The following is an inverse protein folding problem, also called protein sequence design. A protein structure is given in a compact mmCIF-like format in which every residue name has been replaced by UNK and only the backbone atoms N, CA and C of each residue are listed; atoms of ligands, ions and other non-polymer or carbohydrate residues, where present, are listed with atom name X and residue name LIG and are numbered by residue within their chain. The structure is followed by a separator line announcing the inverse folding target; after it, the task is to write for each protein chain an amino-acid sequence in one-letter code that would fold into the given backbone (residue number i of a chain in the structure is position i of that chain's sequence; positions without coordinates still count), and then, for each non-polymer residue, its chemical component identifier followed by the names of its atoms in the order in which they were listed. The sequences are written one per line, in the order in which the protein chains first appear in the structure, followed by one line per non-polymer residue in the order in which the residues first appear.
data_IF_785559243164
#
_entry.id   IF_785559243164
#
_cell.length_a   1.000
_cell.length_b   1.000
_cell.length_c   1.000
_cell.angle_alpha   90.00
_cell.angle_beta   90.00
_cell.angle_gamma   90.00
#
_symmetry.space_group_name_H-M   'P 1'
#
loop_
_entity.id
_entity.type
_entity.pdbx_description
1 polymer ?
#
# COMPACT_ATOMS: atom_id res chain seq x y z
N UNK A 1 -20.90 -7.80 5.14
CA UNK A 1 -19.55 -7.91 5.14
C UNK A 1 -18.95 -7.48 6.55
N UNK A 2 -18.40 -9.79 6.91
CA UNK A 2 -18.52 -9.51 8.15
C UNK A 2 -16.91 -9.30 8.86
N UNK A 3 -17.07 -8.59 9.90
CA UNK A 3 -15.42 -8.24 10.41
C UNK A 3 -14.40 -9.27 10.33
N UNK A 4 -14.77 -10.60 9.92
CA UNK A 4 -13.68 -11.82 9.89
C UNK A 4 -13.06 -11.39 8.37
N UNK A 5 -13.96 -10.74 7.68
CA UNK A 5 -13.47 -10.97 6.10
C UNK A 5 -12.40 -9.73 5.79
N UNK A 6 -11.55 -8.65 7.13
CA UNK A 6 -10.93 -7.70 7.55
C UNK A 6 -9.36 -8.48 7.79
N UNK A 7 -9.73 -9.84 8.29
CA UNK A 7 -8.42 -10.04 9.00
C UNK A 7 -7.25 -10.32 8.66
N UNK A 8 -6.80 -10.07 7.55
CA UNK A 8 -5.47 -10.40 7.19
C UNK A 8 -4.64 -8.87 6.61
N UNK A 9 -5.21 -7.84 6.83
CA UNK A 9 -4.07 -6.24 6.51
C UNK A 9 -3.47 -5.92 7.95
N UNK A 10 -2.71 -6.34 7.69
CA UNK A 10 -1.32 -6.02 8.54
C UNK A 10 -1.90 -4.39 9.78
N UNK A 11 -2.08 -3.64 9.06
CA UNK A 11 -2.30 -2.37 9.23
C UNK A 11 -3.75 -2.46 10.24
N UNK A 12 -4.72 -2.92 9.42
CA UNK A 12 -5.92 -3.00 11.11
C UNK A 12 -5.91 -3.83 12.00
N UNK A 13 -5.12 -5.04 12.06
CA UNK A 13 -4.71 -5.70 12.91
C UNK A 13 -4.09 -5.40 13.91
N UNK A 14 -2.24 -4.69 13.14
CA UNK A 14 -1.65 -4.12 14.01
C UNK A 14 -2.39 -2.65 15.19
N UNK A 15 -3.30 -2.24 14.21
CA UNK A 15 -4.25 -1.01 15.21
C UNK A 15 -5.47 -1.85 16.11
N UNK A 16 -5.55 -2.79 15.81
CA UNK A 16 -6.57 -3.11 16.86
C UNK A 16 -5.82 -3.90 18.11
N UNK A 17 -4.40 -4.44 17.85
CA UNK A 17 -3.80 -4.77 19.01
C UNK A 17 -3.07 -3.74 19.59
N UNK A 18 -2.73 -3.19 19.17
CA UNK A 18 -2.20 -1.54 19.78
C UNK A 18 -3.06 -1.10 20.80
N UNK A 19 -4.34 -0.83 20.07
CA UNK A 19 -5.67 -0.29 21.00
C UNK A 19 -5.98 -0.89 22.10
N UNK A 20 -5.80 -2.32 22.29
CA UNK A 20 -6.21 -3.47 23.06
C UNK A 20 -5.34 -3.38 24.47
N UNK A 21 -4.24 -2.73 24.32
CA UNK A 21 -2.41 -2.43 25.28
C UNK A 21 -2.18 -3.59 24.76
N UNK A 22 -2.16 -4.47 23.26
CA UNK A 22 -0.95 -5.16 23.03
C UNK A 22 0.24 -4.67 22.83
N UNK A 23 1.42 -5.39 22.51
CA UNK A 23 2.37 -5.00 22.04
C UNK A 23 3.05 -5.62 20.89
N UNK A 24 3.48 -4.96 19.57
CA UNK A 24 4.15 -5.51 18.30
C UNK A 24 5.77 -5.99 18.68
N UNK A 25 6.22 -6.38 18.77
CA UNK A 25 7.40 -6.71 19.04
C UNK A 25 8.08 -8.05 17.44
N UNK A 26 9.15 -6.77 17.03
CA UNK A 26 10.22 -7.31 16.19
C UNK A 26 10.76 -8.61 16.65
N UNK A 27 10.53 -9.80 15.78
CA UNK A 27 11.57 -11.10 16.42
C UNK A 27 12.62 -10.79 14.96
N UNK A 28 13.89 -10.79 15.21
CA UNK A 28 14.86 -10.95 14.49
C UNK A 28 14.78 -12.07 13.58
N UNK A 29 14.86 -13.24 15.11
CA UNK A 29 14.64 -14.83 14.39
C UNK A 29 13.77 -15.69 13.46
N UNK A 30 12.77 -14.93 13.07
CA UNK A 30 11.61 -15.48 13.02
C UNK A 30 11.68 -14.95 11.00
N UNK A 31 12.56 -15.86 10.13
CA UNK A 31 12.69 -15.43 8.88
C UNK A 31 11.10 -16.10 8.16
N UNK A 32 10.71 -15.60 7.26
CA UNK A 32 9.41 -15.59 6.13
C UNK A 32 9.67 -15.68 4.83
N UNK A 33 9.77 -16.85 4.46
CA UNK A 33 10.05 -17.23 2.73
C UNK A 33 8.61 -16.44 2.28
N UNK A 34 9.46 -15.50 1.22
CA UNK A 34 7.78 -14.68 0.68
C UNK A 34 8.51 -15.10 -0.79
N UNK A 35 7.21 -15.91 -1.68
CA UNK A 35 7.26 -15.65 -2.87
C UNK A 35 6.52 -14.81 -3.20
N UNK A 36 7.32 -13.92 -4.31
CA UNK A 36 6.87 -12.93 -5.32
C UNK A 36 6.27 -13.21 -6.64
N UNK A 37 5.58 -12.79 -6.89
CA UNK A 37 4.89 -13.31 -8.40
C UNK A 37 5.65 -12.41 -9.55
N UNK A 38 6.23 -12.98 -10.16
CA UNK A 38 7.78 -13.25 -10.90
C UNK A 38 6.83 -12.46 -12.17
N UNK A 39 5.55 -12.33 -13.05
CA UNK A 39 5.27 -11.44 -14.02
C UNK A 39 4.84 -9.73 -13.52
N UNK A 40 6.01 -8.60 -14.12
CA UNK A 40 5.38 -7.49 -13.73
C UNK A 40 4.10 -6.93 -13.56
N UNK A 41 3.35 -7.35 -14.38
CA UNK A 41 1.47 -7.29 -15.08
C UNK A 41 0.90 -7.33 -13.74
N UNK A 42 1.15 -8.79 -13.15
CA UNK A 42 0.30 -9.24 -11.94
C UNK A 42 1.01 -8.60 -10.50
N UNK A 43 2.04 -8.31 -10.26
CA UNK A 43 2.69 -7.03 -9.36
C UNK A 43 1.89 -5.96 -9.37
N UNK A 44 1.95 -5.44 -10.77
CA UNK A 44 1.17 -3.97 -10.69
C UNK A 44 -0.08 -4.27 -10.21
N UNK A 45 -0.83 -5.19 -11.18
CA UNK A 45 -2.30 -5.32 -10.50
C UNK A 45 -2.45 -5.65 -9.06
N UNK A 46 -1.99 -6.46 -8.53
CA UNK A 46 -1.45 -6.93 -7.26
C UNK A 46 -1.84 -5.16 -6.29
N UNK A 47 -0.86 -4.96 -6.73
CA UNK A 47 -0.66 -3.01 -5.94
C UNK A 47 -1.70 -2.33 -6.09
N UNK A 48 -2.28 -2.45 -7.15
CA UNK A 48 -3.57 -1.51 -7.46
C UNK A 48 -4.78 -2.03 -6.74
N UNK A 49 -4.90 -3.40 -6.69
CA UNK A 49 -6.01 -4.11 -5.59
C UNK A 49 -5.96 -3.62 -4.18
N UNK A 50 -4.50 -3.69 -3.89
CA UNK A 50 -3.99 -3.30 -2.26
C UNK A 50 -4.57 -1.92 -1.64
N UNK A 51 -4.18 -1.31 -2.68
CA UNK A 51 -4.37 0.29 -2.64
C UNK A 51 -5.59 0.84 -2.48
N UNK A 52 -6.30 0.18 -3.49
CA UNK A 52 -7.85 0.13 -3.18
C UNK A 52 -8.97 -0.56 -2.15
N UNK A 53 -8.36 -1.34 -1.76
CA UNK A 53 -8.93 -2.49 -0.18
C UNK A 53 -8.12 -1.42 0.60
N UNK A 54 -6.81 -1.02 0.65
CA UNK A 54 -6.47 0.41 1.90
C UNK A 54 -7.15 1.39 2.02
N UNK A 55 -7.43 2.35 0.88
CA UNK A 55 -8.26 3.19 0.64
C UNK A 55 -9.82 2.84 0.83
N UNK A 56 -10.60 1.89 0.67
CA UNK A 56 -12.03 1.27 0.67
C UNK A 56 -12.12 1.44 1.81
N UNK A 57 -11.46 0.84 2.68
CA UNK A 57 -11.63 0.26 4.68
C UNK A 57 -11.19 1.68 5.51
N UNK A 58 -10.40 2.76 4.69
CA UNK A 58 -9.89 3.69 5.44
C UNK A 58 -10.81 4.78 5.39
N UNK A 59 -11.69 4.92 4.57
CA UNK A 59 -12.74 5.79 4.11
C UNK A 59 -13.90 5.13 4.66
N UNK A 60 -14.45 4.37 5.08
CA UNK A 60 -15.45 3.75 5.13
C UNK A 60 -16.17 4.29 6.43
N UNK A 61 -17.56 4.82 5.81
CA UNK A 61 -17.90 5.89 6.83
C UNK A 61 -17.84 7.05 7.31
N UNK A 62 -16.62 7.96 6.18
CA UNK A 62 -16.58 8.99 6.24
C UNK A 62 -16.88 9.81 4.71
N UNK A 63 -17.12 11.27 5.15
CA UNK A 63 -17.74 11.94 4.43
C UNK A 63 -17.62 12.64 3.04
N UNK A 64 -17.81 13.11 2.26
CA UNK A 64 -16.98 13.28 0.56
C UNK A 64 -15.92 14.03 0.37
N UNK A 65 -15.83 14.82 1.91
CA UNK A 65 -14.93 15.98 2.00
C UNK A 65 -13.49 15.49 1.84
N UNK A 66 -13.80 14.29 3.11
CA UNK A 66 -12.64 13.56 3.95
C UNK A 66 -12.10 12.82 2.78
N UNK A 67 -12.86 12.00 1.31
CA UNK A 67 -12.70 11.12 0.62
C UNK A 67 -11.85 12.04 -0.36
N UNK A 68 -12.11 13.32 -0.31
CA UNK A 68 -11.69 13.74 -1.71
C UNK A 68 -9.97 13.87 -1.02
N UNK A 69 -9.61 14.76 0.23
CA UNK A 69 -8.55 14.48 1.15
C UNK A 69 -7.93 13.24 0.68
N UNK A 70 -8.09 12.18 0.91
CA UNK A 70 -7.70 11.14 0.97
C UNK A 70 -7.16 10.60 -0.69
N UNK A 71 -7.99 10.97 -1.60
CA UNK A 71 -7.71 11.39 -3.16
C UNK A 71 -6.46 12.43 -3.76
N UNK A 72 -6.47 13.28 -2.81
CA UNK A 72 -5.15 14.43 -3.04
C UNK A 72 -4.20 13.85 -2.41
N UNK A 73 -3.93 13.41 -0.84
CA UNK A 73 -2.74 12.68 -0.76
C UNK A 73 -2.26 11.33 -1.42
N UNK A 74 -3.27 10.72 -2.05
CA UNK A 74 -2.98 9.32 -2.58
C UNK A 74 -2.26 9.85 -4.19
N UNK A 75 -2.76 10.96 -4.54
CA UNK A 75 -1.83 11.78 -5.97
C UNK A 75 -0.35 11.87 -5.71
N UNK A 76 -0.40 12.60 -4.43
CA UNK A 76 0.99 12.97 -3.94
C UNK A 76 1.93 11.90 -3.80
N UNK A 77 1.49 10.75 -2.67
CA UNK A 77 2.18 9.42 -2.60
C UNK A 77 3.28 9.00 -3.42
N UNK A 78 3.35 9.08 -4.80
CA UNK A 78 4.57 8.77 -5.42
C UNK A 78 5.24 9.47 -5.57
N UNK A 79 5.31 10.53 -5.68
CA UNK A 79 5.93 11.77 -5.34
C UNK A 79 6.97 11.80 -4.64
N UNK A 80 6.23 12.23 -3.34
CA UNK A 80 7.03 12.23 -1.94
C UNK A 80 8.03 10.76 -2.09
N UNK A 81 7.06 9.36 -2.44
CA UNK A 81 8.26 8.59 -1.88
C UNK A 81 9.48 8.30 -2.90
N UNK A 82 9.07 8.58 -3.76
CA UNK A 82 10.21 8.14 -5.15
C UNK A 82 11.28 9.55 -5.04
N UNK A 83 11.14 10.46 -4.44
CA UNK A 83 11.90 11.63 -4.17
C UNK A 83 13.03 11.28 -2.82
N UNK A 84 11.81 10.94 -2.00
CA UNK A 84 12.57 10.10 -0.85
C UNK A 84 13.67 9.15 -0.92
N UNK A 85 13.22 7.80 -1.47
CA UNK A 85 14.09 6.67 -2.15
C UNK A 85 15.17 7.88 -2.55
N UNK A 86 14.98 8.65 -3.71
CA UNK A 86 15.96 9.35 -4.42
C UNK A 86 17.09 9.64 -3.32
N UNK A 87 16.76 10.55 -2.92
CA UNK A 87 17.59 11.00 -1.65
C UNK A 87 18.51 9.95 -0.79
N UNK A 88 17.55 9.22 -0.43
CA UNK A 88 18.34 7.66 0.57
C UNK A 88 19.12 7.03 -0.20
N UNK A 89 18.92 6.78 -1.43
CA UNK A 89 20.13 6.52 -2.67
C UNK A 89 21.39 7.47 -2.78
N UNK A 90 21.20 8.71 -2.75
CA UNK A 90 22.32 9.08 -3.15
C UNK A 90 23.48 9.40 -2.14
N UNK A 91 22.90 9.69 -0.98
CA UNK A 91 23.87 9.23 0.26
C UNK A 91 24.62 8.05 0.34
N UNK A 92 24.67 6.49 -0.36
CA UNK A 92 24.76 5.21 -0.38
C UNK A 92 25.92 5.45 -1.95
N UNK A 93 26.18 6.42 -2.56
CA UNK A 93 27.30 6.44 -3.58
C UNK A 93 27.60 5.42 -4.25
N UNK A 94 26.29 5.18 -5.10
CA UNK A 94 26.13 4.19 -6.21
C UNK A 94 24.70 4.86 -6.88
N UNK A 95 24.92 5.85 -6.98
CA UNK A 95 23.12 6.13 -7.86
C UNK A 95 23.29 5.71 -9.34
N UNK A 96 24.05 5.42 -10.55
CA UNK A 96 23.64 5.33 -12.07
C UNK A 96 23.18 3.79 -12.04
N UNK A 97 23.20 3.05 -11.14
CA UNK A 97 22.86 1.27 -10.91
C UNK A 97 21.42 1.32 -10.90
N UNK A 98 20.85 2.16 -10.07
CA UNK A 98 19.63 2.10 -9.75
C UNK A 98 18.67 2.74 -10.24
N UNK A 99 18.77 3.62 -11.50
CA UNK A 99 17.79 4.61 -12.39
C UNK A 99 16.85 3.12 -12.70
N UNK A 100 17.12 2.09 -12.87
CA UNK A 100 15.54 1.32 -13.88
C UNK A 100 14.69 0.51 -12.12
N UNK A 101 15.35 0.66 -11.00
CA UNK A 101 14.86 0.32 -9.40
C UNK A 101 13.76 1.32 -9.42
N UNK A 102 14.37 2.58 -9.62
CA UNK A 102 13.53 3.67 -9.45
C UNK A 102 12.45 4.14 -10.28
N UNK A 103 12.40 3.70 -11.72
CA UNK A 103 11.22 3.65 -12.28
C UNK A 103 10.37 3.09 -12.00
N UNK A 104 10.91 1.50 -11.55
CA UNK A 104 9.98 0.68 -11.24
C UNK A 104 9.57 0.94 -10.18
N UNK A 105 9.90 1.09 -8.89
CA UNK A 105 9.34 2.05 -7.94
C UNK A 105 8.24 2.96 -7.74
N UNK A 106 8.28 4.08 -8.78
CA UNK A 106 7.39 5.22 -9.41
C UNK A 106 6.30 4.45 -9.94
N UNK A 107 6.83 3.67 -10.87
CA UNK A 107 5.37 2.94 -11.73
C UNK A 107 4.44 2.02 -10.17
N UNK A 108 5.29 1.38 -9.76
CA UNK A 108 4.46 0.44 -8.34
C UNK A 108 3.92 1.59 -7.44
N UNK A 109 4.15 2.59 -6.80
CA UNK A 109 3.50 3.41 -5.74
C UNK A 109 2.82 4.42 -6.86
N UNK A 110 2.48 4.27 -8.31
CA UNK A 110 1.79 4.95 -9.48
C UNK A 110 0.24 4.03 -9.24
N UNK A 111 0.74 3.04 -9.37
CA UNK A 111 -0.14 1.92 -9.38
C UNK A 111 -1.17 1.73 -8.05
N UNK A 112 -0.36 1.65 -6.96
CA UNK A 112 -0.96 2.13 -5.43
C UNK A 112 -1.47 3.01 -5.66
N UNK A 113 -1.38 4.37 -5.86
CA UNK A 113 -1.88 5.63 -5.81
C UNK A 113 -3.14 5.68 -6.33
N UNK A 114 -3.32 5.10 -7.47
CA UNK A 114 -4.58 5.21 -8.77
C UNK A 114 -5.57 3.93 -7.55
N UNK A 115 -5.06 2.89 -7.19
CA UNK A 115 -6.16 1.94 -6.01
C UNK A 115 -6.46 2.66 -5.34
N UNK A 116 -5.69 3.67 -4.22
CA UNK A 116 -6.38 4.27 -2.74
C UNK A 116 -7.23 5.65 -3.86
N UNK A 117 -7.19 6.18 -4.80
CA UNK A 117 -7.68 6.77 -5.23
C UNK A 117 -9.48 6.27 -5.79
N UNK A 118 -9.42 4.91 -6.37
CA UNK A 118 -10.36 4.15 -6.52
C UNK A 118 -11.17 3.75 -5.59
N UNK A 119 -10.39 3.28 -4.37
CA UNK A 119 -10.59 2.65 -2.84
C UNK A 119 -11.88 3.90 -2.23
N UNK A 120 -10.71 4.99 -2.41
CA UNK A 120 -11.55 6.14 -1.41
C UNK A 120 -13.05 6.90 -2.32
N UNK A 121 -12.89 6.60 -3.46
CA UNK A 121 -14.53 7.47 -4.68
C UNK A 121 -15.47 6.08 -4.34
N UNK A 122 -14.90 4.84 -5.20
CA UNK A 122 -16.05 4.15 -5.06
C UNK A 122 -15.82 2.62 -4.21
N UNK A 123 -15.25 2.61 -3.21
CA UNK A 123 -14.74 1.63 -1.85
C UNK A 123 -14.00 0.12 -2.40
N UNK A 124 -14.05 -0.63 -1.92
CA UNK A 124 -13.39 -1.77 -2.06
C UNK A 124 -13.65 -2.59 -3.09
N UNK A 125 -15.01 -2.59 -3.63
CA UNK A 125 -15.79 -3.39 -4.69
C UNK A 125 -15.46 -4.90 -4.74
N UNK A 126 -14.98 -5.54 -5.98
CA UNK A 126 -14.86 -6.81 -6.11
C UNK A 126 -12.87 -7.12 -6.01
N UNK A 127 -12.46 -6.27 -4.97
CA UNK A 127 -10.64 -6.11 -5.22
C UNK A 127 -9.94 -7.43 -4.23
N UNK A 128 -11.13 -7.74 -3.31
CA UNK A 128 -11.06 -8.71 -2.55
C UNK A 128 -11.10 -10.22 -2.98
N UNK A 129 -12.35 -10.21 -3.63
CA UNK A 129 -12.25 -11.37 -4.64
C UNK A 129 -10.94 -11.88 -5.79
N UNK A 130 -10.62 -10.60 -6.42
CA UNK A 130 -9.64 -10.94 -7.30
C UNK A 130 -7.79 -11.10 -6.89
N UNK A 131 -8.17 -10.78 -5.46
CA UNK A 131 -6.60 -10.87 -4.35
C UNK A 131 -6.09 -12.29 -3.97
N UNK A 132 -7.10 -13.46 -4.58
CA UNK A 132 -6.99 -14.77 -4.02
C UNK A 132 -5.84 -15.96 -5.22
#
# INVERSE_FOLDING_TARGET
MRDEDIGLFEGPVCSKIIASGGRIVLQPRMLVTYSTCDRYNAALRTRLHHGRIYAGMQVRGQTQPSRLVHVAKAALLPFVLTVRTMVEMTGSGRPMRRLPVLFWLALMQSAWAIGEAIGALRGVGKSLSEWR
#
